data_IF_055008634476
#
_entry.id   IF_055008634476
#
_cell.length_a   1.000
_cell.length_b   1.000
_cell.length_c   1.000
_cell.angle_alpha   90.00
_cell.angle_beta   90.00
_cell.angle_gamma   90.00
#
_symmetry.space_group_name_H-M   'P 1'
#
loop_
_entity.id
_entity.type
_entity.pdbx_description
1 polymer ?
#
# COMPACT_ATOMS: atom_id res chain seq x y z
N UNK A 1 9.28 1.98 -10.06
CA UNK A 1 10.02 1.02 -9.62
C UNK A 1 9.29 -0.14 -10.04
N UNK A 2 10.23 -1.33 -10.70
CA UNK A 2 9.40 -2.52 -11.14
C UNK A 2 10.69 -3.96 -11.12
N UNK A 3 10.25 -4.59 -10.10
CA UNK A 3 11.17 -6.07 -9.66
C UNK A 3 10.14 -6.85 -9.16
N UNK A 4 9.97 -8.12 -10.12
CA UNK A 4 10.19 -9.67 -9.50
C UNK A 4 10.18 -9.68 -11.12
N UNK A 5 10.79 -9.85 -12.18
CA UNK A 5 11.46 -9.91 -13.21
C UNK A 5 12.33 -10.89 -13.35
N UNK A 6 12.96 -12.15 -12.53
CA UNK A 6 13.75 -13.22 -12.30
C UNK A 6 13.32 -14.39 -11.37
N UNK A 7 12.67 -14.42 -10.85
CA UNK A 7 12.84 -15.00 -9.65
C UNK A 7 11.35 -16.16 -10.10
N UNK A 8 11.14 -17.58 -9.82
CA UNK A 8 10.51 -18.84 -10.23
C UNK A 8 9.46 -18.18 -8.98
N UNK A 9 8.19 -18.54 -9.32
CA UNK A 9 6.98 -18.14 -8.52
C UNK A 9 7.23 -18.77 -6.86
N UNK A 10 7.27 -17.41 -6.40
CA UNK A 10 7.97 -17.15 -4.78
C UNK A 10 6.48 -17.57 -3.94
N UNK A 11 6.80 -19.14 -3.13
CA UNK A 11 5.86 -19.29 -2.66
C UNK A 11 6.12 -18.74 -0.84
N UNK A 12 5.24 -16.93 -1.01
CA UNK A 12 4.98 -16.61 0.06
C UNK A 12 4.40 -16.94 1.31
N UNK A 13 4.65 -17.84 2.22
CA UNK A 13 3.07 -18.53 3.81
C UNK A 13 3.24 -17.28 4.26
N UNK A 14 4.16 -16.41 4.72
CA UNK A 14 3.71 -15.90 5.57
C UNK A 14 2.38 -14.79 5.49
N UNK A 15 1.62 -13.98 6.08
CA UNK A 15 0.71 -13.11 6.01
C UNK A 15 1.29 -11.65 5.18
N UNK A 16 0.29 -11.02 3.92
CA UNK A 16 0.64 -9.84 3.25
C UNK A 16 -0.58 -9.11 3.24
N UNK A 17 -0.15 -7.68 3.20
CA UNK A 17 -0.78 -6.25 3.09
C UNK A 17 -0.31 -5.98 1.73
N UNK A 18 -1.26 -5.71 1.23
CA UNK A 18 -0.99 -4.69 0.02
C UNK A 18 -1.61 -3.28 0.08
N UNK A 19 -0.87 -2.65 0.12
CA UNK A 19 -1.54 -0.74 0.65
C UNK A 19 -1.12 -0.05 -0.78
N UNK A 20 -2.65 0.39 -1.51
CA UNK A 20 -2.05 0.54 -2.89
C UNK A 20 -2.55 2.20 -2.66
N UNK A 21 -2.14 3.42 -3.90
CA UNK A 21 -2.53 4.62 -3.93
C UNK A 21 -3.55 4.82 -5.12
N UNK A 22 -4.34 5.28 -5.09
CA UNK A 22 -5.41 5.69 -6.46
C UNK A 22 -4.80 5.59 -7.63
N UNK A 23 -4.12 6.33 -8.09
CA UNK A 23 -3.67 6.77 -9.45
C UNK A 23 -2.11 6.22 -10.20
N UNK A 24 -1.68 5.76 -9.22
CA UNK A 24 -0.36 4.69 -9.05
C UNK A 24 0.18 3.48 -9.67
N UNK A 25 -1.32 2.94 -9.99
CA UNK A 25 -1.54 1.60 -10.48
C UNK A 25 -1.56 1.72 -11.95
N UNK A 26 -1.06 0.47 -12.37
CA UNK A 26 -1.05 -0.07 -14.25
C UNK A 26 -1.54 -1.00 -14.33
N UNK A 27 -2.06 -1.73 -15.78
CA UNK A 27 -3.00 -3.05 -15.60
C UNK A 27 -1.42 -4.12 -15.12
N UNK A 28 -0.51 -4.09 -15.23
CA UNK A 28 0.79 -5.25 -15.13
C UNK A 28 0.88 -5.15 -13.73
N UNK A 29 1.10 -4.18 -12.92
CA UNK A 29 1.12 -4.40 -11.50
C UNK A 29 0.52 -4.73 -11.03
N UNK A 30 -1.47 -4.38 -11.29
CA UNK A 30 -2.28 -5.38 -10.92
C UNK A 30 -2.80 -6.65 -10.94
N UNK A 31 -1.79 -7.02 -12.23
CA UNK A 31 -1.51 -8.78 -12.65
C UNK A 31 -0.35 -9.58 -11.73
N UNK A 32 0.77 -8.73 -11.52
CA UNK A 32 1.62 -8.78 -10.44
C UNK A 32 0.76 -9.24 -9.04
N UNK A 33 0.04 -8.05 -8.68
CA UNK A 33 -0.38 -8.32 -6.97
C UNK A 33 -1.73 -9.64 -6.93
N UNK A 34 -1.97 -9.72 -7.94
CA UNK A 34 -3.03 -10.63 -8.08
C UNK A 34 -3.02 -12.05 -8.22
N UNK A 35 -1.67 -12.20 -8.30
CA UNK A 35 -1.41 -13.52 -8.47
C UNK A 35 -1.18 -14.45 -6.70
N UNK A 36 -0.51 -12.84 -5.93
CA UNK A 36 -0.19 -13.29 -4.89
C UNK A 36 -1.47 -13.10 -3.85
N UNK A 37 -2.21 -12.59 -4.51
CA UNK A 37 -3.38 -11.81 -3.75
C UNK A 37 -4.65 -13.14 -3.57
N UNK A 38 -4.29 -14.06 -4.19
CA UNK A 38 -5.36 -15.70 -4.67
C UNK A 38 -4.02 -16.47 -4.04
N UNK A 39 -2.85 -16.37 -3.25
CA UNK A 39 -2.28 -17.14 -3.11
C UNK A 39 -2.97 -17.72 -1.41
N UNK A 40 -2.95 -18.66 -1.43
CA UNK A 40 -2.82 -19.36 0.15
C UNK A 40 -2.61 -18.92 1.61
N UNK A 41 -3.35 -18.58 2.65
CA UNK A 41 -2.99 -17.82 3.65
C UNK A 41 -3.50 -16.42 3.95
N UNK A 42 -3.23 -15.50 4.67
CA UNK A 42 -3.62 -14.62 4.89
C UNK A 42 -3.40 -13.51 4.40
N UNK A 43 -4.37 -12.66 3.04
CA UNK A 43 -3.76 -12.15 1.85
C UNK A 43 -5.22 -10.82 1.90
N UNK A 44 -4.16 -9.07 2.35
CA UNK A 44 -5.37 -8.30 2.32
C UNK A 44 -4.81 -7.60 1.16
N UNK A 45 -5.87 -6.53 0.19
CA UNK A 45 -5.41 -5.22 -0.45
C UNK A 45 -6.33 -4.74 -0.18
N UNK A 46 -5.97 -3.07 -0.09
CA UNK A 46 -6.80 -2.05 -0.20
C UNK A 46 -6.19 -0.58 -1.12
N UNK A 47 -6.88 -0.16 -1.16
CA UNK A 47 -6.33 0.77 -2.64
C UNK A 47 -6.81 2.47 -1.83
N UNK A 48 -6.26 3.43 -1.52
CA UNK A 48 -6.42 4.57 -0.85
C UNK A 48 -6.71 5.45 -1.80
N UNK A 49 -8.69 5.76 -2.01
CA UNK A 49 -9.35 6.36 -2.69
C UNK A 49 -8.63 7.77 -2.68
N UNK A 50 -8.60 9.03 -4.06
CA UNK A 50 -7.77 10.16 -4.35
C UNK A 50 -6.65 10.62 -3.52
N UNK A 51 -5.43 9.70 -3.92
CA UNK A 51 -4.34 9.42 -3.31
C UNK A 51 -3.28 9.49 -4.72
N UNK A 52 -2.46 10.21 -4.75
CA UNK A 52 -0.82 9.47 -5.60
C UNK A 52 0.21 8.89 -4.96
N UNK A 53 1.10 8.30 -5.69
CA UNK A 53 2.46 7.81 -4.81
C UNK A 53 2.75 8.55 -3.91
N UNK A 54 3.35 9.53 -3.80
CA UNK A 54 3.56 10.47 -2.76
C UNK A 54 2.41 10.87 -1.65
N UNK A 55 1.29 10.52 -1.69
CA UNK A 55 0.28 10.79 -0.58
C UNK A 55 0.41 10.39 0.75
N UNK A 56 1.02 9.45 0.81
CA UNK A 56 1.88 8.81 2.44
C UNK A 56 3.01 8.54 2.60
N UNK A 57 3.64 9.48 1.81
CA UNK A 57 5.43 9.99 2.34
C UNK A 57 5.77 11.28 2.78
N UNK A 58 6.84 11.46 3.32
CA UNK A 58 7.20 12.55 3.77
C UNK A 58 7.22 13.79 2.64
N UNK A 59 7.47 12.87 1.35
CA UNK A 59 7.62 14.07 0.48
C UNK A 59 6.29 14.96 0.30
N UNK A 60 5.19 15.01 0.49
CA UNK A 60 4.00 15.23 0.17
C UNK A 60 3.90 16.33 2.16
N UNK A 61 4.87 15.92 2.93
CA UNK A 61 4.79 17.15 4.14
C UNK A 61 5.69 18.38 3.94
N UNK A 62 6.56 17.35 3.27
CA UNK A 62 8.37 18.46 2.97
C UNK A 62 7.91 19.52 1.86
N UNK A 63 7.54 18.90 0.73
CA UNK A 63 7.58 19.68 -0.54
C UNK A 63 6.03 20.17 -1.01
N UNK A 64 4.80 19.73 0.01
CA UNK A 64 3.23 19.72 -0.61
C UNK A 64 3.37 19.01 -1.93
N UNK A 65 1.96 19.30 -2.59
CA UNK A 65 1.87 18.59 -3.74
C UNK A 65 2.42 19.14 -4.91
N UNK A 66 3.63 19.77 -4.61
CA UNK A 66 4.64 20.31 -5.64
C UNK A 66 5.07 19.72 -6.93
N UNK A 67 4.57 18.58 -7.64
CA UNK A 67 4.75 17.78 -8.86
C UNK A 67 3.27 18.34 -9.58
N UNK A 68 2.27 19.03 -8.85
CA UNK A 68 0.72 18.46 -9.46
C UNK A 68 0.43 19.82 -10.23
N UNK A 69 0.47 19.41 -11.28
CA UNK A 69 -0.35 20.08 -12.70
C UNK A 69 -1.35 18.88 -13.20
N UNK A 70 -1.55 17.80 -12.65
CA UNK A 70 -2.71 16.88 -12.59
C UNK A 70 -2.96 16.37 -11.87
N UNK A 71 -4.40 16.61 -11.18
CA UNK A 71 -5.33 15.71 -10.78
C UNK A 71 -5.61 16.32 -9.31
N UNK A 72 -7.31 16.55 -9.45
CA UNK A 72 -8.02 16.02 -8.43
C UNK A 72 -7.68 15.96 -6.76
N UNK A 73 -8.54 17.07 -6.26
CA UNK A 73 -8.68 17.25 -4.67
C UNK A 73 -8.07 16.12 -3.85
N UNK A 74 -7.01 15.98 -3.58
CA UNK A 74 -6.15 14.85 -2.79
C UNK A 74 -6.62 15.19 -1.34
N UNK A 75 -6.54 14.00 -1.23
CA UNK A 75 -6.83 13.50 0.21
C UNK A 75 -5.72 13.87 1.24
N UNK A 76 -5.74 14.91 2.21
CA UNK A 76 -4.13 15.23 2.83
C UNK A 76 -3.23 14.31 3.35
N UNK A 77 -2.22 14.85 3.41
CA UNK A 77 -0.78 13.94 3.47
C UNK A 77 -0.70 13.41 4.94
N UNK A 78 -1.53 14.25 5.94
CA UNK A 78 -2.10 13.56 7.21
C UNK A 78 -3.06 12.50 7.75
N UNK A 79 -4.09 12.44 6.49
CA UNK A 79 -5.11 11.64 6.29
C UNK A 79 -4.23 10.38 5.82
N UNK A 80 -3.50 10.64 4.88
CA UNK A 80 -3.01 9.60 3.57
C UNK A 80 -2.52 8.04 4.38
N UNK A 81 -1.49 9.21 5.30
CA UNK A 81 -0.57 8.55 5.83
C UNK A 81 -0.71 7.68 7.23
N UNK A 82 -1.57 8.63 7.89
CA UNK A 82 -2.79 8.02 8.99
C UNK A 82 -3.41 6.58 8.71
N UNK A 83 -3.96 6.73 6.92
CA UNK A 83 -4.73 5.67 7.39
C UNK A 83 -3.95 4.51 6.53
N UNK A 84 -3.18 4.67 5.86
CA UNK A 84 -1.81 3.88 5.44
C UNK A 84 -0.84 2.84 7.14
N UNK A 85 -0.87 3.62 7.66
CA UNK A 85 -0.24 3.71 9.16
C UNK A 85 -1.68 2.23 9.89
N UNK A 86 -2.32 3.28 10.15
CA UNK A 86 -3.47 2.18 10.63
C UNK A 86 -3.80 0.95 10.09
N UNK A 87 -3.66 0.63 8.69
CA UNK A 87 -3.81 -0.79 8.24
C UNK A 87 -3.03 -1.63 8.38
N UNK A 88 -1.60 -0.74 8.32
CA UNK A 88 -0.61 -1.88 8.86
C UNK A 88 -0.38 -2.19 9.97
N UNK A 89 -0.28 -1.66 11.14
CA UNK A 89 -0.89 -1.53 12.54
C UNK A 89 -1.90 -2.59 12.94
N UNK A 90 -2.78 -2.15 12.09
CA UNK A 90 -4.22 -3.38 12.45
C UNK A 90 -3.60 -4.71 11.70
N UNK A 91 -3.39 -4.90 10.30
CA UNK A 91 -2.43 -6.12 10.31
C UNK A 91 -1.51 -6.78 11.16
N UNK A 92 -0.50 -6.07 11.41
CA UNK A 92 0.49 -6.50 12.15
C UNK A 92 -0.47 -6.89 13.81
N UNK A 93 -0.87 -6.49 14.10
CA UNK A 93 -1.73 -6.72 15.34
C UNK A 93 -2.69 -7.84 14.75
N UNK A 94 -3.01 -7.81 13.75
CA UNK A 94 -4.43 -9.31 13.57
C UNK A 94 -3.02 -10.47 13.56
N UNK A 95 -1.88 -10.70 12.86
CA UNK A 95 -1.00 -11.29 11.99
C UNK A 95 0.31 -12.30 12.71
N UNK A 96 0.50 -11.17 13.83
CA UNK A 96 2.19 -11.69 14.57
C UNK A 96 1.70 -11.45 16.14
N UNK A 97 0.73 -10.91 16.47
CA UNK A 97 0.56 -10.39 17.77
C UNK A 97 0.71 -9.46 18.96
N UNK A 98 0.55 -8.23 18.52
CA UNK A 98 1.15 -7.02 19.58
C UNK A 98 0.58 -7.33 20.80
N UNK A 99 0.86 -7.57 22.03
CA UNK A 99 0.74 -7.01 23.18
C UNK A 99 -0.20 -6.52 23.09
N UNK A 100 -2.18 -6.77 23.80
CA UNK A 100 -2.97 -5.63 24.61
C UNK A 100 -1.98 -4.49 24.94
N UNK A 101 -2.32 -2.90 24.70
CA UNK A 101 -1.72 -2.15 25.40
C UNK A 101 -3.19 -2.71 26.40
N UNK A 102 -2.19 -2.62 27.94
CA UNK A 102 -3.06 -2.48 29.01
C UNK A 102 -2.94 -1.31 29.56
#
# INVERSE_FOLDING_TARGET
>A
MFSLKSEPFLNIQQPMLFINTHTFNFPANIRSIRQYYHSKGIRKLYTLKKTTHESPTDTAFIHGYWLDLQMLKKLDAKTALNLQSSLAVQFLHSTIGAYPCA
#
